data_IF_022635156257
#
_entry.id   IF_022635156257
#
_cell.length_a   1.000
_cell.length_b   1.000
_cell.length_c   1.000
_cell.angle_alpha   90.00
_cell.angle_beta   90.00
_cell.angle_gamma   90.00
#
_symmetry.space_group_name_H-M   'P 1'
#
loop_
_entity.id
_entity.type
_entity.pdbx_description
1 polymer ?
#
# COMPACT_ATOMS: atom_id res chain seq x y z
N UNK A 1 -0.95 7.82 2.95
CA UNK A 1 -0.14 8.59 4.17
C UNK A 1 -0.38 7.70 5.56
N UNK A 2 0.30 7.76 6.29
CA UNK A 2 0.25 7.20 7.60
C UNK A 2 0.12 7.94 8.65
N UNK A 3 -1.27 7.79 9.28
CA UNK A 3 -0.91 8.62 11.08
C UNK A 3 -0.79 7.80 11.61
N UNK A 4 -0.03 8.38 12.87
CA UNK A 4 0.50 7.87 13.89
C UNK A 4 0.06 7.81 15.35
N UNK A 5 -0.26 7.11 16.38
CA UNK A 5 -0.91 7.55 17.42
C UNK A 5 -0.05 8.30 18.39
N UNK A 6 1.19 8.01 17.43
CA UNK A 6 2.56 9.49 18.69
C UNK A 6 3.22 9.73 17.95
N UNK A 7 4.17 10.91 18.33
CA UNK A 7 5.05 11.50 17.39
C UNK A 7 6.53 10.84 17.60
N UNK A 8 6.68 9.90 18.35
CA UNK A 8 8.07 8.80 18.68
C UNK A 8 7.61 8.08 17.59
N UNK A 9 6.23 7.43 17.35
CA UNK A 9 6.23 5.89 16.57
C UNK A 9 6.50 6.17 15.22
N UNK A 10 7.07 5.92 14.58
CA UNK A 10 8.20 5.79 13.49
C UNK A 10 8.07 4.06 13.01
N UNK A 11 7.33 4.14 11.61
CA UNK A 11 7.48 2.43 11.02
C UNK A 11 8.25 3.39 9.65
N UNK A 12 9.42 2.19 9.58
CA UNK A 12 10.78 2.66 8.97
C UNK A 12 10.42 1.45 7.87
N UNK A 13 11.21 1.88 6.37
CA UNK A 13 11.20 0.80 5.28
C UNK A 13 9.96 0.08 4.70
N UNK A 14 8.68 0.85 5.14
CA UNK A 14 7.37 0.33 4.33
C UNK A 14 7.41 0.14 3.42
N UNK A 15 8.30 0.86 2.37
CA UNK A 15 8.47 0.21 0.83
C UNK A 15 9.35 -1.31 0.69
N UNK A 16 9.92 -1.64 1.81
CA UNK A 16 10.37 -2.53 1.58
C UNK A 16 9.50 -4.00 2.12
N UNK A 17 8.42 -3.27 2.50
CA UNK A 17 7.20 -4.66 3.18
C UNK A 17 6.40 -4.62 2.12
N UNK A 18 6.50 -4.31 0.92
CA UNK A 18 5.83 -4.31 -0.51
C UNK A 18 6.80 -5.47 -0.83
N UNK A 19 5.95 -6.50 -1.43
CA UNK A 19 6.68 -7.73 -2.68
C UNK A 19 6.19 -7.74 -3.88
N UNK A 20 7.13 -8.01 -4.70
CA UNK A 20 6.83 -7.92 -6.19
C UNK A 20 6.63 -10.18 -6.70
N UNK A 21 5.79 -10.08 -6.68
CA UNK A 21 5.43 -11.82 -7.35
C UNK A 21 5.64 -11.67 -8.13
N UNK A 22 6.54 -12.09 -9.29
CA UNK A 22 6.17 -12.00 -10.63
C UNK A 22 5.10 -13.67 -11.42
N UNK A 23 4.56 -13.22 -11.71
CA UNK A 23 3.56 -13.85 -12.53
C UNK A 23 4.04 -14.59 -13.76
N UNK A 24 3.72 -16.05 -13.57
CA UNK A 24 4.47 -16.83 -14.35
C UNK A 24 6.04 -17.10 -14.28
N UNK A 25 6.74 -17.88 -14.40
CA UNK A 25 8.25 -18.19 -14.46
C UNK A 25 8.85 -16.74 -14.86
N UNK A 26 8.85 -15.88 -14.73
CA UNK A 26 9.15 -14.44 -14.96
C UNK A 26 10.21 -13.84 -14.10
N UNK A 27 11.58 -13.89 -14.75
CA UNK A 27 12.94 -12.79 -13.19
C UNK A 27 12.06 -11.52 -12.75
N UNK A 28 12.65 -11.42 -11.67
CA UNK A 28 12.40 -9.55 -11.23
C UNK A 28 12.89 -8.63 -12.33
N UNK A 29 13.99 -9.02 -12.71
CA UNK A 29 14.27 -8.31 -14.44
C UNK A 29 13.19 -7.99 -15.42
N UNK A 30 12.53 -8.88 -16.09
CA UNK A 30 11.52 -9.36 -16.49
C UNK A 30 10.25 -8.47 -16.08
N UNK A 31 9.79 -7.67 -15.46
CA UNK A 31 8.75 -7.56 -14.90
C UNK A 31 8.92 -5.84 -15.42
N UNK A 32 7.57 -5.64 -16.22
CA UNK A 32 8.17 -4.81 -17.26
C UNK A 32 6.54 -3.72 -17.15
N UNK A 33 5.40 -4.20 -16.74
CA UNK A 33 4.41 -4.25 -16.33
C UNK A 33 3.42 -4.34 -15.30
N UNK A 34 2.65 -3.80 -14.78
CA UNK A 34 1.58 -4.62 -13.75
C UNK A 34 0.81 -5.86 -13.42
N UNK A 35 0.51 -5.65 -15.18
CA UNK A 35 0.23 -7.38 -14.94
C UNK A 35 1.03 -8.41 -15.15
N UNK A 36 2.34 -8.11 -14.68
CA UNK A 36 3.58 -9.02 -14.87
C UNK A 36 3.79 -9.45 -13.16
N UNK A 37 3.18 -8.77 -12.67
CA UNK A 37 3.12 -9.41 -11.00
C UNK A 37 1.76 -8.98 -10.17
N UNK A 38 2.24 -9.82 -8.90
CA UNK A 38 1.30 -9.68 -7.96
C UNK A 38 1.64 -8.70 -6.84
N UNK A 39 1.34 -8.16 -6.20
CA UNK A 39 1.23 -7.44 -4.92
C UNK A 39 1.45 -7.97 -3.53
N UNK A 40 2.56 -8.70 -2.93
CA UNK A 40 2.44 -9.58 -1.43
C UNK A 40 2.70 -7.89 -0.45
N UNK A 41 1.55 -7.65 -0.17
CA UNK A 41 1.54 -6.88 1.11
C UNK A 41 1.75 -6.97 2.61
N UNK A 42 1.79 -8.61 2.52
CA UNK A 42 1.15 -9.14 3.66
C UNK A 42 2.12 -8.44 5.40
N UNK A 43 3.02 -8.37 4.88
CA UNK A 43 3.99 -7.52 5.95
C UNK A 43 3.50 -6.33 6.23
N UNK A 44 3.53 -5.47 5.09
CA UNK A 44 2.93 -4.29 5.26
C UNK A 44 1.76 -4.15 6.49
N UNK A 45 0.96 -5.06 6.25
CA UNK A 45 -0.20 -5.49 6.87
C UNK A 45 -0.25 -5.23 8.30
N UNK A 46 0.77 -6.00 8.50
CA UNK A 46 1.34 -6.95 9.80
C UNK A 46 1.91 -5.52 10.84
N UNK A 47 2.96 -4.59 10.19
CA UNK A 47 3.11 -3.65 10.75
C UNK A 47 2.03 -2.34 10.73
N UNK A 48 0.93 -2.42 10.19
CA UNK A 48 0.05 -1.33 10.53
C UNK A 48 -0.94 -2.13 11.48
N UNK A 49 -0.74 -3.43 11.69
CA UNK A 49 -1.91 -3.94 12.76
C UNK A 49 -1.50 -2.99 13.81
N UNK A 50 -0.01 -3.01 14.18
CA UNK A 50 0.71 -2.25 15.68
C UNK A 50 -0.33 -1.16 15.60
N UNK A 51 -0.24 -1.13 17.70
CA UNK A 51 -0.81 -0.02 18.15
C UNK A 51 -0.52 1.37 17.82
N UNK A 52 0.72 1.08 17.30
CA UNK A 52 1.57 2.82 16.61
C UNK A 52 0.85 3.16 15.38
N UNK A 53 0.17 2.37 14.90
CA UNK A 53 -0.70 3.21 13.29
C UNK A 53 -2.18 3.17 13.80
N UNK A 54 -2.66 4.71 14.00
CA UNK A 54 -3.52 5.13 13.97
C UNK A 54 -4.27 5.08 13.15
N UNK A 55 -4.50 5.15 11.41
CA UNK A 55 -4.96 5.07 10.39
C UNK A 55 -3.90 5.04 9.05
N UNK A 56 -4.25 4.58 7.97
CA UNK A 56 -3.37 4.70 6.83
C UNK A 56 -4.06 4.76 5.84
N UNK A 57 -4.08 6.43 5.03
CA UNK A 57 -4.64 7.23 4.26
C UNK A 57 -3.99 6.65 2.86
N UNK A 58 -4.98 6.10 1.72
CA UNK A 58 -4.22 5.64 -0.05
C UNK A 58 -4.89 6.01 -1.17
N UNK A 59 -4.49 6.09 -1.62
CA UNK A 59 -5.02 6.27 -3.20
C UNK A 59 -4.58 4.99 -3.85
N UNK A 60 -6.13 4.87 -4.90
CA UNK A 60 -5.69 4.06 -5.90
C UNK A 60 -6.53 4.08 -7.12
N UNK A 61 -6.25 4.25 -8.46
CA UNK A 61 -7.36 3.86 -9.48
C UNK A 61 -7.37 2.49 -9.86
N UNK A 62 -6.73 1.53 -9.57
CA UNK A 62 -6.69 -0.04 -9.57
C UNK A 62 -7.66 -0.43 -8.91
N UNK A 63 -8.62 -1.57 -8.88
CA UNK A 63 -10.00 -1.86 -8.71
C UNK A 63 -9.57 -2.88 -7.40
N UNK A 64 -8.50 -3.89 -8.18
CA UNK A 64 -8.09 -4.93 -7.19
C UNK A 64 -7.07 -4.25 -6.16
N UNK A 65 -6.27 -3.29 -6.42
CA UNK A 65 -5.86 -2.64 -4.80
C UNK A 65 -6.81 -2.08 -4.01
N UNK A 66 -7.22 -1.25 -4.33
CA UNK A 66 -8.90 -1.15 -3.75
C UNK A 66 -9.76 -1.91 -3.41
N UNK A 67 -9.89 -3.27 -3.70
CA UNK A 67 -10.60 -4.12 -2.83
C UNK A 67 -9.38 -5.10 -1.63
N UNK A 68 -8.21 -4.82 -1.77
CA UNK A 68 -7.24 -5.21 -1.07
C UNK A 68 -7.01 -4.51 0.01
N UNK A 69 -7.63 -2.98 -0.06
CA UNK A 69 -7.26 -2.43 1.51
C UNK A 69 -8.35 -1.77 2.13
N UNK A 70 -9.65 -2.13 0.93
CA UNK A 70 -10.99 -1.79 1.91
C UNK A 70 -11.33 -2.64 2.82
N UNK A 71 -10.81 -3.83 2.35
CA UNK A 71 -10.94 -5.54 3.21
C UNK A 71 -10.74 -4.70 5.06
N UNK A 72 -9.65 -3.52 5.05
CA UNK A 72 -9.28 -3.21 6.38
C UNK A 72 -9.48 -2.44 7.06
N UNK A 73 -9.86 -2.52 8.30
CA UNK A 73 -10.36 -1.36 9.49
C UNK A 73 -9.50 -0.09 9.45
N UNK A 74 -7.96 -0.21 9.40
CA UNK A 74 -7.15 1.18 9.36
C UNK A 74 -7.28 1.43 8.15
N UNK A 75 -7.16 1.34 7.29
CA UNK A 75 -7.76 1.47 5.79
C UNK A 75 -8.58 2.52 4.94
N UNK A 76 -7.97 3.76 4.95
CA UNK A 76 -8.69 4.94 3.85
C UNK A 76 -8.67 5.22 2.95
N UNK A 77 -9.93 5.16 1.85
CA UNK A 77 -9.30 5.70 0.49
C UNK A 77 -9.44 6.98 0.67
N UNK A 78 -8.83 7.95 0.07
CA UNK A 78 -8.72 9.26 -0.33
C UNK A 78 -9.04 9.57 -1.95
N UNK A 79 -9.70 10.65 -1.65
CA UNK A 79 -10.07 10.85 -3.08
C UNK A 79 -8.57 12.33 -3.63
N UNK A 80 -7.73 12.20 -4.29
CA UNK A 80 -6.95 13.27 -4.87
C UNK A 80 -7.97 13.81 -6.01
N UNK A 81 -8.72 15.21 -5.88
CA UNK A 81 -9.36 15.78 -6.35
C UNK A 81 -8.20 16.55 -6.79
N UNK A 82 -8.03 17.03 -8.09
CA UNK A 82 -6.83 17.56 -8.46
C UNK A 82 -7.51 18.90 -8.46
N UNK A 83 -6.88 19.77 -7.93
CA UNK A 83 -7.40 21.17 -7.75
C UNK A 83 -6.84 21.94 -9.72
N UNK A 84 -8.04 21.69 -10.21
CA UNK A 84 -8.08 22.47 -11.70
C UNK A 84 -6.85 23.38 -11.27
N UNK A 85 -5.50 23.58 -11.91
CA UNK A 85 -5.20 25.11 -12.01
C UNK A 85 -5.31 25.71 -12.88
N UNK A 86 -6.00 26.52 -12.60
CA UNK A 86 -6.95 27.73 -13.21
C UNK A 86 -5.91 28.54 -14.66
#
# INVERSE_FOLDING_TARGET
MIEYKDERSKLYGLDRMIKLIPKSNKSSEQLRSMDDYDLDCFKLFEAIKSDKVKEVKYYTEIGDIDLLFKDRSKFKKINIDNPKTK
#
